data_IF_013680823938
#
_entry.id   IF_013680823938
#
_cell.length_a   1.000
_cell.length_b   1.000
_cell.length_c   1.000
_cell.angle_alpha   90.00
_cell.angle_beta   90.00
_cell.angle_gamma   90.00
#
_symmetry.space_group_name_H-M   'P 1'
#
loop_
_entity.id
_entity.type
_entity.pdbx_description
1 polymer ?
#
# COMPACT_ATOMS: atom_id res chain seq x y z
N UNK A 1 -49.74 4.87 19.59
CA UNK A 1 -48.04 4.80 19.81
C UNK A 1 -48.02 6.50 20.16
N UNK A 2 -46.99 6.63 20.66
CA UNK A 2 -46.22 8.23 20.61
C UNK A 2 -45.60 8.38 19.45
N UNK A 3 -45.81 9.99 19.03
CA UNK A 3 -44.69 10.26 18.19
C UNK A 3 -42.80 10.53 18.38
N UNK A 4 -42.24 9.89 17.83
CA UNK A 4 -41.01 10.26 18.60
C UNK A 4 -40.74 11.90 17.54
N UNK A 5 -40.38 12.98 18.43
CA UNK A 5 -40.15 14.21 17.68
C UNK A 5 -38.04 14.16 17.26
N UNK A 6 -38.08 13.92 15.90
CA UNK A 6 -36.62 14.55 16.00
C UNK A 6 -36.81 15.63 15.82
N UNK A 7 -35.80 16.18 16.69
CA UNK A 7 -34.74 17.57 16.63
C UNK A 7 -34.41 17.67 15.54
N UNK A 8 -34.56 18.50 14.11
CA UNK A 8 -33.35 19.17 12.81
C UNK A 8 -32.58 20.17 14.40
N UNK A 9 -31.36 19.36 14.13
CA UNK A 9 -30.09 20.68 14.24
C UNK A 9 -29.16 20.85 12.97
N UNK A 10 -29.44 22.20 12.58
CA UNK A 10 -28.75 22.86 11.78
C UNK A 10 -27.34 23.00 12.28
N UNK A 11 -26.71 22.61 11.49
CA UNK A 11 -25.07 22.85 11.18
C UNK A 11 -24.95 23.92 10.12
N UNK A 12 -24.91 25.29 10.77
CA UNK A 12 -24.00 26.15 9.63
C UNK A 12 -22.96 26.20 9.92
N UNK A 13 -22.36 25.78 8.84
CA UNK A 13 -21.12 26.53 7.64
C UNK A 13 -20.45 27.59 8.47
N UNK A 14 -19.34 27.48 9.10
CA UNK A 14 -18.79 28.62 8.90
C UNK A 14 -17.05 28.13 8.63
N UNK A 15 -16.85 28.74 7.44
CA UNK A 15 -15.48 28.83 6.62
C UNK A 15 -14.57 29.93 7.69
N UNK A 16 -13.01 29.41 7.96
CA UNK A 16 -12.23 30.20 7.83
C UNK A 16 -11.05 29.28 8.99
N UNK A 17 -9.78 29.71 8.24
CA UNK A 17 -8.98 29.44 9.57
C UNK A 17 -7.98 28.33 9.51
N UNK A 18 -6.29 28.32 9.12
CA UNK A 18 -5.31 27.43 9.23
C UNK A 18 -4.91 27.79 9.93
N UNK A 19 -4.21 26.99 11.25
CA UNK A 19 -3.20 27.09 12.13
C UNK A 19 -4.01 25.89 13.28
N UNK A 20 -2.27 25.36 13.35
CA UNK A 20 -2.08 24.33 14.32
C UNK A 20 -2.82 22.94 14.67
N UNK A 21 -2.66 21.75 14.86
CA UNK A 21 -3.12 20.69 15.56
C UNK A 21 -3.30 20.32 17.29
N UNK A 22 -4.44 21.36 17.11
CA UNK A 22 -4.55 21.26 18.84
C UNK A 22 -4.79 20.26 19.64
N UNK A 23 -4.35 19.68 20.23
CA UNK A 23 -5.10 18.19 20.71
C UNK A 23 -7.03 18.46 21.45
N UNK A 24 -7.54 17.51 20.92
CA UNK A 24 -8.76 17.65 20.79
C UNK A 24 -9.37 17.81 22.68
N UNK A 25 -10.25 18.61 22.37
CA UNK A 25 -10.95 19.19 23.48
C UNK A 25 -11.58 18.24 23.90
N UNK A 26 -12.23 18.25 25.52
CA UNK A 26 -12.61 16.50 26.17
C UNK A 26 -13.91 16.61 25.86
N UNK A 27 -14.62 17.58 25.13
CA UNK A 27 -16.31 17.23 24.24
C UNK A 27 -16.31 16.87 22.82
N UNK A 28 -14.89 16.98 22.19
CA UNK A 28 -14.72 16.45 20.79
C UNK A 28 -14.14 15.22 21.23
N UNK A 29 -13.69 14.46 22.01
CA UNK A 29 -13.28 13.04 22.55
C UNK A 29 -14.69 12.23 22.92
N UNK A 30 -15.34 13.27 23.89
CA UNK A 30 -16.62 12.51 24.44
C UNK A 30 -17.55 12.18 23.01
N UNK A 31 -17.98 13.08 22.22
CA UNK A 31 -18.85 13.47 21.13
C UNK A 31 -18.13 11.92 20.41
N UNK A 32 -16.94 12.07 20.16
CA UNK A 32 -16.01 10.77 19.17
C UNK A 32 -16.43 9.25 20.14
N UNK A 33 -15.97 9.39 21.43
CA UNK A 33 -16.36 7.74 22.13
C UNK A 33 -18.00 7.51 21.92
N UNK A 34 -18.99 8.36 22.22
CA UNK A 34 -20.34 8.60 21.54
C UNK A 34 -20.81 7.98 20.30
N UNK A 35 -19.74 8.34 19.40
CA UNK A 35 -20.28 8.17 17.93
C UNK A 35 -19.74 7.01 17.26
N UNK A 36 -18.66 6.45 18.18
CA UNK A 36 -18.22 5.10 18.11
C UNK A 36 -18.81 3.80 18.76
N UNK A 37 -19.48 4.26 19.97
CA UNK A 37 -20.39 3.30 20.66
C UNK A 37 -22.04 3.24 19.98
N UNK A 38 -22.42 4.25 19.39
CA UNK A 38 -23.73 3.97 18.56
C UNK A 38 -23.42 3.75 16.76
N UNK A 39 -22.20 3.53 16.64
CA UNK A 39 -21.63 3.10 15.50
C UNK A 39 -21.01 1.38 15.97
N UNK A 40 -21.13 1.35 16.72
CA UNK A 40 -21.14 -0.51 17.02
C UNK A 40 -22.12 -0.81 17.51
N UNK A 41 -23.43 -0.24 17.25
CA UNK A 41 -25.00 -0.56 17.77
C UNK A 41 -25.46 -0.82 17.20
N UNK A 42 -25.14 -0.12 15.56
CA UNK A 42 -26.33 -0.21 14.74
C UNK A 42 -25.69 -1.07 13.45
N UNK A 43 -26.97 -2.06 13.01
CA UNK A 43 -26.12 -3.03 11.90
C UNK A 43 -25.30 -2.31 10.68
N UNK A 44 -24.65 -2.98 10.33
CA UNK A 44 -23.99 -2.46 8.73
C UNK A 44 -24.78 -1.58 7.88
N UNK A 45 -25.72 -2.30 7.39
CA UNK A 45 -26.86 -1.40 6.33
C UNK A 45 -26.68 0.15 6.90
N UNK A 46 -27.31 0.51 8.14
CA UNK A 46 -28.15 1.77 8.70
C UNK A 46 -26.83 2.37 9.26
N UNK A 47 -25.55 2.07 9.52
CA UNK A 47 -24.47 2.66 9.85
C UNK A 47 -23.80 3.71 8.55
N UNK A 48 -24.24 3.45 7.45
CA UNK A 48 -23.78 4.30 6.58
C UNK A 48 -24.89 5.47 6.48
N UNK A 49 -26.41 5.82 6.91
CA UNK A 49 -27.10 6.90 7.40
C UNK A 49 -26.82 7.80 7.87
N UNK A 50 -26.01 7.07 9.29
CA UNK A 50 -25.49 7.80 10.11
C UNK A 50 -24.12 8.53 9.99
N UNK A 51 -23.43 7.73 8.54
CA UNK A 51 -21.92 8.60 8.40
C UNK A 51 -22.08 9.51 7.13
N UNK A 52 -23.48 9.16 6.46
CA UNK A 52 -23.98 10.58 5.54
C UNK A 52 -25.20 10.79 5.48
N UNK A 53 -25.95 11.27 6.31
CA UNK A 53 -27.59 11.88 7.00
C UNK A 53 -28.17 12.59 5.58
N UNK A 54 -26.98 13.44 5.24
CA UNK A 54 -27.44 14.36 3.65
C UNK A 54 -27.66 14.00 2.67
N UNK A 55 -27.16 12.96 2.56
CA UNK A 55 -27.08 12.15 1.18
C UNK A 55 -28.25 11.29 0.78
N UNK A 56 -28.68 12.01 -0.19
CA UNK A 56 -30.24 11.85 -0.72
C UNK A 56 -29.46 11.46 -2.41
N UNK A 57 -29.31 10.57 -3.07
CA UNK A 57 -29.31 9.25 -4.17
C UNK A 57 -30.66 10.36 -5.12
N UNK A 58 -30.38 11.23 -6.30
CA UNK A 58 -31.31 11.11 -6.96
C UNK A 58 -32.13 10.18 -7.58
N UNK A 59 -32.78 9.63 -7.71
CA UNK A 59 -33.91 8.84 -7.96
C UNK A 59 -33.92 8.42 -9.56
N UNK A 60 -33.28 7.60 -9.79
CA UNK A 60 -32.73 7.02 -11.66
C UNK A 60 -31.29 7.52 -12.06
N UNK A 61 -30.67 8.19 -11.51
CA UNK A 61 -28.86 8.53 -11.90
C UNK A 61 -28.33 7.27 -11.21
N UNK A 62 -27.34 7.10 -12.36
CA UNK A 62 -26.55 6.21 -11.80
C UNK A 62 -25.53 6.77 -10.38
N UNK A 63 -24.89 6.33 -9.87
CA UNK A 63 -23.70 6.27 -9.03
C UNK A 63 -22.33 5.96 -8.90
N UNK A 64 -21.98 6.68 -7.73
CA UNK A 64 -20.63 5.61 -7.89
C UNK A 64 -20.05 6.05 -6.45
N UNK A 65 -18.95 5.52 -6.03
CA UNK A 65 -18.45 5.44 -4.46
C UNK A 65 -16.70 5.72 -4.65
N UNK A 66 -15.95 6.67 -3.77
CA UNK A 66 -14.91 7.32 -3.35
C UNK A 66 -14.32 6.96 -1.95
N UNK A 67 -14.02 6.27 -1.45
CA UNK A 67 -13.21 6.03 0.21
C UNK A 67 -14.68 6.11 1.01
N UNK A 68 -15.70 6.62 1.43
CA UNK A 68 -16.49 6.86 2.36
C UNK A 68 -18.01 7.29 1.12
N UNK A 69 -17.37 8.09 0.53
CA UNK A 69 -18.54 9.16 0.02
C UNK A 69 -19.40 8.60 -0.97
N UNK A 70 -20.07 9.10 -1.59
CA UNK A 70 -21.27 8.47 -2.63
C UNK A 70 -21.33 9.73 -3.49
N UNK A 71 -21.43 9.51 -4.81
CA UNK A 71 -21.87 10.76 -5.32
C UNK A 71 -22.62 10.07 -6.97
N UNK A 72 -23.69 11.24 -7.51
CA UNK A 72 -23.87 10.96 -8.84
C UNK A 72 -22.88 10.98 -10.03
N UNK A 73 -23.18 10.14 -10.63
CA UNK A 73 -22.76 9.91 -11.59
C UNK A 73 -23.21 10.32 -13.10
N UNK A 74 -22.80 11.58 -14.24
CA UNK A 74 -23.57 12.23 -15.89
C UNK A 74 -23.21 11.35 -16.49
N UNK A 75 -23.48 10.69 -17.26
CA UNK A 75 -23.30 10.04 -18.68
C UNK A 75 -22.68 8.15 -17.82
N UNK A 76 -21.80 8.46 -19.05
CA UNK A 76 -20.47 7.03 -18.93
C UNK A 76 -19.12 7.49 -17.61
N UNK A 77 -18.50 6.61 -16.39
CA UNK A 77 -17.62 6.91 -15.92
C UNK A 77 -16.55 6.11 -15.99
N UNK A 78 -15.80 6.35 -16.92
CA UNK A 78 -14.28 5.60 -16.66
C UNK A 78 -13.50 6.46 -15.39
N UNK A 79 -12.64 5.60 -14.36
CA UNK A 79 -12.07 5.11 -13.44
C UNK A 79 -10.50 5.69 -14.23
N UNK A 80 -9.62 6.61 -13.61
CA UNK A 80 -8.16 6.61 -13.84
C UNK A 80 -7.48 4.79 -13.37
N UNK A 81 -6.86 4.69 -13.95
CA UNK A 81 -6.24 3.31 -13.80
C UNK A 81 -6.28 2.38 -15.32
N UNK A 82 -6.71 3.25 -16.79
CA UNK A 82 -6.19 2.69 -18.27
C UNK A 82 -4.43 3.40 -18.68
N UNK A 83 -3.50 2.30 -18.64
CA UNK A 83 -2.74 2.70 -19.33
C UNK A 83 -2.45 2.29 -20.86
N UNK A 84 -2.36 3.67 -21.29
CA UNK A 84 -2.01 3.44 -22.83
C UNK A 84 -1.08 2.83 -23.62
N UNK A 85 0.28 2.40 -22.70
CA UNK A 85 1.35 2.34 -23.34
C UNK A 85 0.89 0.13 -22.56
N UNK A 86 -0.24 -0.10 -22.33
CA UNK A 86 0.00 -1.80 -21.83
C UNK A 86 -0.03 -1.78 -20.51
N UNK A 87 -0.31 -2.83 -19.85
CA UNK A 87 0.66 -3.02 -18.85
C UNK A 87 2.19 -3.86 -18.85
N UNK A 88 2.65 -3.60 -20.14
CA UNK A 88 3.56 -4.26 -20.55
C UNK A 88 5.03 -3.46 -20.53
N UNK A 89 4.24 -2.18 -20.19
CA UNK A 89 5.87 -1.26 -20.46
C UNK A 89 6.18 -0.68 -19.15
N UNK A 90 5.57 -1.01 -18.11
CA UNK A 90 5.84 -0.29 -16.93
C UNK A 90 6.31 -1.77 -15.91
N UNK A 91 6.16 -2.77 -16.04
CA UNK A 91 5.91 -3.69 -14.78
C UNK A 91 7.59 -3.22 -14.11
N UNK A 92 7.54 -2.81 -12.95
CA UNK A 92 8.28 -2.68 -11.84
C UNK A 92 8.09 -1.30 -11.10
N UNK A 93 9.15 -0.80 -10.25
CA UNK A 93 8.94 0.88 -10.04
C UNK A 93 8.14 1.49 -10.74
N UNK A 94 7.83 1.83 -12.39
CA UNK A 94 7.47 2.47 -12.62
C UNK A 94 6.09 2.27 -12.94
N UNK A 95 5.33 1.06 -12.83
CA UNK A 95 4.21 0.92 -12.61
C UNK A 95 3.77 1.75 -10.95
N UNK A 96 4.61 1.47 -10.35
CA UNK A 96 3.97 2.49 -8.69
C UNK A 96 4.05 3.68 -8.98
N UNK A 97 5.20 3.99 -9.69
CA UNK A 97 5.38 5.87 -9.22
C UNK A 97 4.16 6.33 -10.40
N UNK A 98 3.40 5.80 -11.55
CA UNK A 98 2.74 6.12 -12.77
C UNK A 98 1.37 5.77 -12.48
N UNK A 99 1.03 4.80 -11.62
CA UNK A 99 -0.41 4.07 -11.93
C UNK A 99 -1.00 5.24 -10.93
N UNK A 100 -1.88 5.72 -11.49
CA UNK A 100 -3.39 6.11 -11.57
C UNK A 100 -4.42 6.12 -9.87
N UNK A 101 -4.91 6.49 -10.15
CA UNK A 101 -5.97 6.36 -8.68
C UNK A 101 -6.02 5.33 -7.37
N UNK A 102 -5.62 5.72 -6.56
CA UNK A 102 -5.26 4.80 -6.04
C UNK A 102 -6.07 5.42 -3.85
N UNK A 103 -5.47 4.35 -3.31
CA UNK A 103 -5.65 5.15 -1.87
C UNK A 103 -4.87 4.39 -0.72
N UNK A 104 -4.41 4.91 0.22
CA UNK A 104 -3.17 4.67 1.12
C UNK A 104 -3.91 4.78 2.59
N UNK A 105 -3.88 3.97 3.09
CA UNK A 105 -4.69 3.13 4.41
C UNK A 105 -3.29 3.05 5.33
N UNK A 106 -2.97 3.66 6.58
CA UNK A 106 -1.85 3.64 7.16
C UNK A 106 -0.60 3.87 6.41
N UNK A 107 0.37 3.04 6.70
CA UNK A 107 0.84 2.57 6.02
C UNK A 107 1.28 1.34 4.58
N UNK A 108 0.08 1.36 3.94
CA UNK A 108 -0.21 0.52 2.57
C UNK A 108 -0.50 1.60 1.78
N UNK A 109 -0.16 1.02 0.07
CA UNK A 109 -0.71 1.82 -0.55
C UNK A 109 -1.36 0.75 -1.51
N UNK A 110 -2.31 0.89 -2.25
CA UNK A 110 -3.19 0.28 -2.73
C UNK A 110 -3.49 0.87 -4.41
N UNK A 111 -2.80 0.22 -5.24
CA UNK A 111 -3.25 1.15 -6.81
C UNK A 111 -3.95 -0.23 -7.58
N UNK A 112 -4.33 0.38 -8.81
CA UNK A 112 -5.11 -0.58 -9.89
C UNK A 112 -4.57 -0.04 -11.13
N UNK A 113 -5.04 -1.16 -12.03
CA UNK A 113 -4.20 -1.30 -13.20
C UNK A 113 -5.58 -2.24 -13.95
N UNK A 114 -6.51 -1.53 -15.40
CA UNK A 114 -7.35 -2.15 -16.16
C UNK A 114 -7.61 -2.73 -16.94
N UNK A 115 -7.95 -3.64 -17.39
CA UNK A 115 -8.00 -4.40 -18.44
C UNK A 115 -6.60 -5.45 -19.01
N UNK A 116 -6.41 -5.42 -17.88
CA UNK A 116 -5.29 -6.44 -17.55
C UNK A 116 -5.50 -8.02 -17.85
N UNK A 117 -4.70 -8.76 -18.73
CA UNK A 117 -5.27 -10.19 -18.82
C UNK A 117 -4.97 -11.18 -17.71
N UNK A 118 -5.99 -12.24 -17.55
CA UNK A 118 -5.67 -13.23 -16.56
C UNK A 118 -4.50 -13.67 -15.85
N UNK A 119 -3.60 -13.93 -17.38
CA UNK A 119 -2.66 -14.71 -16.91
C UNK A 119 -1.28 -13.56 -16.54
N UNK A 120 -1.48 -12.51 -16.12
CA UNK A 120 -0.31 -11.45 -15.57
C UNK A 120 0.33 -11.88 -14.46
N UNK A 121 -0.29 -12.79 -13.50
CA UNK A 121 0.04 -12.68 -12.30
C UNK A 121 1.29 -13.46 -12.53
N UNK A 122 1.60 -14.71 -13.50
CA UNK A 122 2.50 -15.35 -14.30
C UNK A 122 3.63 -14.17 -14.62
N UNK A 123 3.47 -13.45 -15.41
CA UNK A 123 4.39 -12.21 -15.51
C UNK A 123 5.03 -11.37 -14.42
N UNK A 124 4.20 -11.13 -13.45
CA UNK A 124 4.68 -10.85 -12.19
C UNK A 124 5.59 -11.66 -11.59
N UNK A 125 5.35 -13.00 -11.07
CA UNK A 125 5.81 -13.69 -10.64
C UNK A 125 7.46 -14.09 -10.96
N UNK A 126 7.35 -14.25 -12.55
CA UNK A 126 8.44 -14.17 -13.32
C UNK A 126 9.71 -13.13 -12.93
N UNK A 127 9.01 -12.06 -13.40
CA UNK A 127 9.82 -10.53 -13.04
C UNK A 127 10.45 -10.30 -11.46
N UNK A 128 9.88 -10.60 -10.56
CA UNK A 128 9.90 -10.93 -9.21
C UNK A 128 11.16 -11.59 -9.24
N UNK A 129 11.10 -12.63 -9.26
CA UNK A 129 11.95 -13.41 -9.48
C UNK A 129 13.14 -13.49 -10.13
N UNK A 130 12.94 -12.77 -11.10
CA UNK A 130 14.35 -12.21 -12.25
C UNK A 130 15.13 -11.03 -11.39
N UNK A 131 14.38 -10.13 -10.86
CA UNK A 131 14.68 -9.39 -10.09
C UNK A 131 15.59 -9.83 -8.88
N UNK A 132 15.03 -10.36 -7.94
CA UNK A 132 15.65 -11.09 -6.70
C UNK A 132 16.92 -11.80 -7.36
N UNK A 133 16.79 -12.42 -8.51
CA UNK A 133 17.92 -12.79 -8.57
C UNK A 133 19.42 -12.09 -9.40
N UNK A 134 18.57 -10.36 -9.73
CA UNK A 134 19.83 -9.15 -10.00
C UNK A 134 20.23 -9.42 -9.04
N UNK A 135 19.35 -9.02 -8.02
CA UNK A 135 19.72 -8.97 -6.96
C UNK A 135 21.36 -9.05 -6.12
N UNK A 136 20.41 -10.42 -5.95
CA UNK A 136 21.85 -11.72 -5.33
C UNK A 136 23.12 -11.54 -6.51
N UNK A 137 22.98 -11.02 -8.13
CA UNK A 137 24.07 -11.53 -8.31
C UNK A 137 25.08 -9.79 -8.22
N UNK A 138 24.36 -8.82 -8.01
CA UNK A 138 24.89 -7.61 -8.46
C UNK A 138 25.47 -7.67 -6.74
N UNK A 139 25.04 -8.26 -5.75
CA UNK A 139 25.22 -7.99 -4.04
C UNK A 139 26.48 -8.91 -4.15
N UNK A 140 26.78 -10.19 -4.89
CA UNK A 140 28.50 -10.99 -5.01
C UNK A 140 29.28 -10.84 -6.07
N UNK A 141 28.81 -9.50 -6.50
CA UNK A 141 29.45 -8.95 -7.58
C UNK A 141 30.37 -7.61 -6.82
N UNK A 142 29.67 -7.13 -5.70
CA UNK A 142 30.13 -6.04 -4.99
C UNK A 142 31.21 -6.73 -4.17
N UNK A 143 30.70 -7.73 -3.36
CA UNK A 143 31.95 -8.42 -2.58
C UNK A 143 33.01 -8.90 -3.03
N UNK A 144 32.82 -9.11 -4.54
CA UNK A 144 33.84 -9.79 -5.01
C UNK A 144 35.05 -8.26 -5.42
N UNK A 145 34.17 -7.10 -5.66
CA UNK A 145 35.01 -6.00 -5.72
C UNK A 145 35.67 -5.53 -4.46
N UNK A 146 35.01 -5.88 -3.75
CA UNK A 146 35.86 -5.39 -2.51
C UNK A 146 36.86 -6.27 -1.81
N UNK A 147 37.20 -7.62 -1.91
CA UNK A 147 38.27 -8.42 -1.82
C UNK A 147 39.36 -8.07 -2.57
N UNK A 148 38.79 -7.24 -4.08
CA UNK A 148 39.74 -7.13 -4.96
C UNK A 148 40.28 -5.69 -4.38
N UNK A 149 39.90 -5.08 -4.12
CA UNK A 149 40.31 -3.61 -3.52
C UNK A 149 41.38 -4.05 -1.89
N UNK A 150 40.92 -4.79 -1.10
CA UNK A 150 42.01 -5.13 0.01
C UNK A 150 43.11 -6.12 -0.26
N UNK A 151 43.07 -6.96 -1.67
CA UNK A 151 44.03 -7.19 -2.23
C UNK A 151 45.04 -6.36 -2.87
N UNK A 152 44.90 -5.26 -3.40
CA UNK A 152 45.65 -4.61 -3.87
C UNK A 152 46.33 -3.54 -2.75
N UNK A 153 45.25 -3.10 -1.47
CA UNK A 153 45.59 -2.43 -0.94
C UNK A 153 46.65 -3.22 0.08
N UNK A 154 46.84 -4.59 0.06
CA UNK A 154 48.14 -5.49 0.92
C UNK A 154 49.23 -5.26 0.25
N UNK A 155 48.78 -5.91 -1.18
CA UNK A 155 49.96 -5.18 -2.07
C UNK A 155 50.91 -3.65 -1.82
N UNK A 156 50.73 -2.60 -1.63
CA UNK A 156 50.32 -1.68 -1.83
C UNK A 156 51.07 -1.18 -0.95
N UNK A 157 50.72 -1.91 0.97
CA UNK A 157 51.31 -2.13 2.16
C UNK A 157 52.90 -2.53 2.00
N UNK A 158 52.89 -4.04 1.33
CA UNK A 158 54.01 -4.47 1.43
C UNK A 158 55.33 -3.47 0.38
N UNK A 159 55.20 -2.96 -0.57
CA UNK A 159 55.77 -1.87 -0.87
C UNK A 159 55.99 -1.27 -0.64
N UNK A 160 55.09 0.15 0.46
CA UNK A 160 55.44 0.96 1.39
C UNK A 160 54.75 1.09 2.64
N UNK A 161 55.44 0.49 3.31
CA UNK A 161 55.46 0.11 5.22
C UNK A 161 54.96 1.56 5.50
N UNK A 162 55.27 2.57 5.22
CA UNK A 162 55.46 4.14 5.65
C UNK A 162 53.38 4.36 5.94
N UNK A 163 53.04 3.55 4.91
CA UNK A 163 51.48 4.02 4.96
C UNK A 163 51.15 2.91 5.03
N UNK A 164 51.36 1.91 6.19
CA UNK A 164 50.74 0.87 6.89
C UNK A 164 49.53 1.25 7.64
N UNK A 165 49.34 2.00 8.36
CA UNK A 165 48.49 2.58 9.48
C UNK A 165 47.28 3.02 8.56
N UNK A 166 47.13 3.71 7.66
CA UNK A 166 46.08 4.11 6.86
C UNK A 166 45.53 3.38 6.18
N UNK A 167 46.44 2.17 5.17
CA UNK A 167 45.71 1.41 4.40
C UNK A 167 45.32 0.13 5.28
N UNK A 168 45.87 0.00 6.56
CA UNK A 168 45.36 -0.73 7.50
C UNK A 168 43.78 -0.80 7.97
N UNK A 169 43.43 0.70 8.48
CA UNK A 169 42.19 1.43 8.42
C UNK A 169 41.12 1.07 7.25
N UNK A 170 41.54 1.54 5.76
CA UNK A 170 40.49 1.13 5.08
C UNK A 170 40.41 -0.57 4.65
N UNK A 171 41.11 -1.03 4.98
CA UNK A 171 41.28 -2.53 4.81
C UNK A 171 40.24 -2.71 6.15
N UNK A 172 40.35 -2.63 6.63
CA UNK A 172 39.02 -2.76 8.17
C UNK A 172 37.64 -2.29 7.91
N UNK A 173 37.39 -1.02 7.39
CA UNK A 173 36.08 -0.61 6.80
C UNK A 173 35.62 -1.55 5.57
N UNK A 174 36.37 -1.90 4.48
CA UNK A 174 36.04 -3.04 3.50
C UNK A 174 35.42 -4.32 4.24
N UNK A 175 36.19 -5.15 5.34
CA UNK A 175 35.77 -6.09 6.05
C UNK A 175 34.73 -5.89 6.51
N UNK A 176 34.39 -5.03 7.04
CA UNK A 176 33.06 -4.62 8.06
C UNK A 176 32.11 -4.70 6.44
N UNK A 177 32.69 -3.94 5.57
CA UNK A 177 31.11 -3.74 4.52
C UNK A 177 31.05 -5.02 3.97
N UNK A 178 32.32 -6.03 3.62
CA UNK A 178 31.96 -7.13 3.17
C UNK A 178 31.07 -7.60 4.71
N UNK A 179 31.34 -8.07 5.52
CA UNK A 179 30.65 -8.82 6.62
C UNK A 179 29.41 -8.32 6.07
N UNK A 180 29.00 -7.08 6.29
CA UNK A 180 26.91 -6.82 6.29
C UNK A 180 26.96 -7.17 4.64
N UNK A 181 27.27 -6.86 3.60
CA UNK A 181 27.06 -7.61 2.60
C UNK A 181 26.55 -9.25 2.40
N UNK A 182 27.75 -9.66 3.04
CA UNK A 182 27.08 -11.12 3.55
C UNK A 182 26.18 -11.79 3.84
N UNK A 183 25.67 -10.90 5.29
CA UNK A 183 24.69 -11.20 5.68
C UNK A 183 23.51 -11.04 5.24
N UNK A 184 23.29 -9.79 4.59
CA UNK A 184 22.62 -9.40 3.17
C UNK A 184 22.36 -10.10 2.01
N UNK A 185 23.41 -10.84 1.76
CA UNK A 185 23.36 -12.21 0.53
C UNK A 185 22.67 -13.18 1.13
N UNK A 186 23.37 -13.81 2.80
CA UNK A 186 22.65 -14.85 2.50
C UNK A 186 20.91 -14.62 3.50
N UNK A 187 20.85 -13.81 3.95
CA UNK A 187 19.02 -13.18 3.75
C UNK A 187 18.30 -13.19 2.48
N UNK A 188 19.07 -12.79 1.32
CA UNK A 188 18.16 -12.63 0.09
C UNK A 188 18.11 -14.62 -0.52
N UNK A 189 19.69 -14.95 -0.18
CA UNK A 189 19.72 -16.69 -0.76
C UNK A 189 18.74 -17.58 0.32
N UNK A 190 18.52 -17.20 1.61
CA UNK A 190 17.50 -17.88 2.63
C UNK A 190 15.77 -17.26 2.36
N UNK A 191 15.66 -16.38 1.45
CA UNK A 191 14.30 -15.94 1.18
C UNK A 191 13.54 -16.69 0.04
N UNK A 192 12.18 -17.08 1.21
CA UNK A 192 11.14 -17.45 0.48
C UNK A 192 10.07 -16.81 0.34
N UNK A 193 10.15 -15.43 -0.98
CA UNK A 193 9.55 -14.40 -0.74
C UNK A 193 8.23 -14.82 -1.40
N UNK A 194 7.97 -15.64 -2.18
CA UNK A 194 6.54 -16.71 -2.81
C UNK A 194 5.68 -16.56 -1.29
N UNK A 195 4.30 -16.62 -1.04
CA UNK A 195 3.51 -17.10 0.07
C UNK A 195 2.51 -17.06 -0.72
N UNK A 196 2.10 -18.39 0.09
CA UNK A 196 0.49 -18.76 -0.18
C UNK A 196 -0.72 -18.28 0.95
N UNK A 197 -1.37 -17.62 1.00
CA UNK A 197 -2.19 -16.24 1.65
C UNK A 197 -3.79 -17.61 1.72
N UNK A 198 -4.19 -18.20 0.58
CA UNK A 198 -5.61 -19.16 0.25
C UNK A 198 -6.09 -18.06 -0.60
N UNK A 199 -5.47 -17.10 -0.60
CA UNK A 199 -6.85 -15.91 -2.13
C UNK A 199 -6.50 -16.47 -3.28
N UNK A 200 -8.10 -17.04 -4.08
CA UNK A 200 -7.57 -16.99 -5.24
C UNK A 200 -7.61 -16.15 -6.46
N UNK A 201 -6.47 -16.73 -7.42
CA UNK A 201 -5.77 -15.57 -8.50
C UNK A 201 -5.36 -14.24 -7.73
N UNK A 202 -4.61 -14.85 -6.81
CA UNK A 202 -3.47 -13.55 -6.01
C UNK A 202 -2.31 -14.34 -6.21
N UNK A 203 -1.21 -13.03 -5.87
CA UNK A 203 0.55 -13.22 -5.25
C UNK A 203 0.78 -12.80 -4.44
N UNK A 204 1.49 -13.35 -3.63
CA UNK A 204 2.09 -12.71 -2.91
C UNK A 204 3.64 -12.63 -2.61
N UNK A 205 4.29 -11.26 -2.67
CA UNK A 205 6.00 -11.43 -2.70
C UNK A 205 6.42 -10.69 -1.82
N UNK A 206 7.21 -11.28 -0.61
CA UNK A 206 7.56 -10.63 0.43
C UNK A 206 6.43 -10.28 1.14
N UNK A 207 6.38 -10.34 2.46
CA UNK A 207 4.97 -9.99 3.46
C UNK A 207 4.46 -8.84 3.46
N UNK A 208 5.03 -7.98 2.24
CA UNK A 208 4.53 -6.19 2.36
C UNK A 208 3.74 -5.96 0.69
N UNK A 209 4.10 -7.34 -0.07
CA UNK A 209 3.66 -6.69 -1.89
C UNK A 209 2.01 -7.82 -1.74
N UNK A 210 1.39 -7.51 -2.28
CA UNK A 210 -0.15 -8.30 -2.85
C UNK A 210 -0.49 -8.06 -3.93
N UNK A 211 -0.64 -8.69 -4.68
CA UNK A 211 -1.62 -8.53 -5.88
C UNK A 211 -2.90 -9.35 -6.20
N UNK A 212 -3.61 -8.69 -6.62
CA UNK A 212 -5.10 -9.22 -6.78
C UNK A 212 -5.46 -9.41 -8.08
N UNK A 213 -5.99 -10.07 -8.73
CA UNK A 213 -6.30 -10.37 -10.42
C UNK A 213 -7.83 -10.28 -10.17
N UNK A 214 -8.44 -9.61 -10.42
CA UNK A 214 -10.25 -10.02 -10.72
C UNK A 214 -10.89 -9.15 -11.91
N UNK A 215 -11.47 -9.75 -12.56
CA UNK A 215 -12.38 -9.21 -13.73
C UNK A 215 -11.90 -8.11 -14.52
N UNK A 216 -10.62 -8.39 -14.63
CA UNK A 216 -9.62 -7.91 -15.93
C UNK A 216 -9.03 -6.52 -14.93
N UNK A 217 -9.13 -6.55 -13.87
CA UNK A 217 -8.36 -5.27 -12.93
C UNK A 217 -7.76 -6.40 -12.09
N UNK A 218 -5.78 -5.76 -12.12
CA UNK A 218 -5.16 -5.71 -10.96
C UNK A 218 -5.08 -5.01 -9.98
N UNK A 219 -5.04 -5.37 -8.71
CA UNK A 219 -4.79 -4.26 -7.46
C UNK A 219 -3.40 -4.46 -7.19
N UNK A 220 -2.66 -3.54 -6.81
CA UNK A 220 -1.27 -3.73 -6.16
C UNK A 220 -1.17 -3.42 -4.73
N UNK A 221 -1.04 -3.95 -4.10
CA UNK A 221 -1.45 -3.47 -2.61
C UNK A 221 0.32 -3.73 -2.08
N UNK A 222 1.23 -2.81 -1.67
CA UNK A 222 1.81 -2.24 -0.91
C UNK A 222 2.18 -1.60 0.60
N UNK A 223 2.98 -2.34 1.17
CA UNK A 223 3.42 -1.72 2.80
C UNK A 223 4.71 -0.64 2.61
N UNK A 224 4.09 0.38 2.59
CA UNK A 224 5.04 1.87 2.34
C UNK A 224 5.89 1.54 3.92
N UNK A 225 7.42 1.35 3.69
CA UNK A 225 8.39 1.40 4.80
C UNK A 225 8.44 3.12 5.45
N UNK A 226 8.05 3.35 6.12
CA UNK A 226 8.77 5.11 6.63
C UNK A 226 10.03 5.24 6.68
N UNK A 227 10.63 5.38 6.18
CA UNK A 227 12.03 5.63 7.00
C UNK A 227 12.87 5.15 7.49
N UNK A 228 13.08 3.92 7.94
CA UNK A 228 13.83 3.61 9.13
C UNK A 228 15.08 2.27 8.84
N UNK A 229 15.84 2.23 7.81
CA UNK A 229 16.99 1.77 7.80
C UNK A 229 16.83 0.00 7.42
N UNK A 230 15.15 -0.26 7.05
CA UNK A 230 14.72 -1.79 7.14
C UNK A 230 14.61 -2.12 5.58
N UNK A 231 15.51 -2.41 4.76
CA UNK A 231 15.53 -2.87 3.12
C UNK A 231 14.59 -2.97 2.73
N UNK A 232 13.75 -3.10 1.34
CA UNK A 232 12.87 -3.60 0.23
C UNK A 232 13.60 -5.19 0.50
N UNK A 233 12.41 -6.23 1.52
CA UNK A 233 12.62 -7.91 1.26
C UNK A 233 12.52 -8.42 2.59
N UNK A 234 12.15 -7.43 3.81
CA UNK A 234 12.37 -8.35 5.21
C UNK A 234 11.41 -7.41 6.38
N UNK A 235 9.85 -7.25 5.71
CA UNK A 235 8.75 -6.74 6.92
C UNK A 235 8.54 -8.39 7.48
N UNK A 236 8.23 -7.78 9.51
CA UNK A 236 7.34 -8.48 10.16
C UNK A 236 6.10 -8.84 9.31
N UNK A 237 5.69 -9.97 8.78
CA UNK A 237 3.94 -10.15 8.86
C UNK A 237 3.56 -9.30 9.37
N UNK A 238 2.62 -8.33 9.08
CA UNK A 238 1.77 -7.47 9.42
C UNK A 238 0.59 -8.03 9.13
N UNK A 239 -0.20 -8.95 10.50
CA UNK A 239 -1.28 -9.63 9.83
C UNK A 239 -2.38 -8.98 9.71
N UNK A 240 -2.49 -7.57 9.98
CA UNK A 240 -3.41 -6.45 9.65
C UNK A 240 -3.39 -6.14 8.01
N UNK A 241 -2.19 -6.43 7.52
CA UNK A 241 -1.93 -6.21 6.13
C UNK A 241 -2.49 -7.44 5.85
N UNK A 242 -2.21 -8.99 5.60
CA UNK A 242 -2.88 -10.27 5.62
C UNK A 242 -4.25 -9.82 5.59
N UNK A 243 -4.88 -9.37 6.48
CA UNK A 243 -6.27 -9.32 7.15
C UNK A 243 -7.27 -8.31 6.29
N UNK A 244 -6.37 -7.01 5.47
CA UNK A 244 -7.30 -5.99 4.59
C UNK A 244 -7.45 -6.66 3.37
N UNK A 245 -6.05 -7.11 2.93
CA UNK A 245 -6.09 -8.20 1.48
C UNK A 245 -6.81 -8.96 1.52
N UNK A 246 -7.57 -9.84 2.22
CA UNK A 246 -8.47 -10.75 2.69
C UNK A 246 -9.87 -10.51 2.28
N UNK A 247 -9.96 -8.71 2.63
CA UNK A 247 -11.24 -8.11 2.88
C UNK A 247 -11.61 -7.63 1.55
N UNK A 248 -10.37 -6.64 0.59
CA UNK A 248 -10.75 -6.23 -0.61
C UNK A 248 -11.04 -7.07 -1.84
N UNK A 249 -12.24 -6.64 -1.99
CA UNK A 249 -13.25 -7.52 -3.25
C UNK A 249 -13.06 -6.46 -4.53
N UNK A 250 -13.36 -7.25 -5.58
CA UNK A 250 -13.75 -6.27 -6.73
C UNK A 250 -15.23 -6.33 -6.53
N UNK A 251 -15.48 -5.35 -7.44
CA UNK A 251 -16.72 -4.08 -7.35
C UNK A 251 -17.25 -4.10 -8.61
N UNK A 252 -18.11 -3.79 -8.99
CA UNK A 252 -18.27 -3.50 -10.69
C UNK A 252 -18.77 -2.12 -10.41
N UNK A 253 -17.80 -1.22 -11.89
CA UNK A 253 -18.71 -0.01 -11.83
C UNK A 253 -20.00 0.63 -11.16
N UNK A 254 -20.38 1.76 -10.61
CA UNK A 254 -21.23 2.02 -10.34
C UNK A 254 -22.06 0.98 -9.31
N UNK A 255 -21.17 0.09 -9.08
CA UNK A 255 -22.67 -0.87 -7.72
C UNK A 255 -22.14 -0.14 -6.53
N UNK A 256 -22.77 0.67 -5.78
CA UNK A 256 -22.38 0.75 -4.45
C UNK A 256 -23.08 0.19 -3.03
N UNK A 257 -21.54 -0.45 -2.42
CA UNK A 257 -21.66 -1.91 -1.36
C UNK A 257 -22.75 -1.26 -0.33
N UNK A 258 -23.38 -2.11 0.40
CA UNK A 258 -23.87 -1.82 1.17
C UNK A 258 -23.58 -1.84 3.01
N UNK A 259 -22.32 -2.55 2.72
CA UNK A 259 -21.71 -2.57 4.33
C UNK A 259 -20.75 -1.54 3.78
N UNK A 260 -20.65 -1.30 5.44
CA UNK A 260 -19.38 -0.08 5.65
C UNK A 260 -18.03 -0.43 5.00
N UNK A 261 -17.83 0.14 4.48
CA UNK A 261 -16.17 0.20 3.93
C UNK A 261 -15.50 1.43 3.33
N UNK A 262 -14.26 1.23 2.33
CA UNK A 262 -13.63 2.08 1.86
C UNK A 262 -14.18 1.68 0.36
N UNK A 263 -14.52 2.39 -0.38
CA UNK A 263 -15.08 2.03 -2.07
C UNK A 263 -13.38 2.80 -2.97
N UNK A 264 -13.09 2.02 -3.30
CA UNK A 264 -11.38 2.44 -3.98
C UNK A 264 -12.15 1.91 -6.11
N UNK A 265 -12.16 2.68 -6.98
CA UNK A 265 -12.22 2.60 -8.31
C UNK A 265 -12.12 0.65 -8.13
N UNK A 266 -13.46 0.13 -9.21
CA UNK A 266 -13.25 -1.35 -9.10
C UNK A 266 -13.06 -2.07 -7.79
N UNK A 267 -12.98 -1.32 -6.50
CA UNK A 267 -12.57 -2.53 -5.42
C UNK A 267 -13.40 -2.05 -4.14
N UNK A 268 -13.51 -2.64 -3.54
CA UNK A 268 -14.36 -2.59 -2.02
C UNK A 268 -13.60 -3.16 -0.87
N UNK A 269 -13.27 -2.60 0.40
CA UNK A 269 -12.80 -2.71 1.40
C UNK A 269 -14.01 -2.61 2.81
N UNK A 270 -14.85 -3.79 3.37
CA UNK A 270 -15.20 -3.89 4.14
C UNK A 270 -14.27 -3.52 5.87
N UNK A 271 -15.24 -2.34 6.66
CA UNK A 271 -14.23 -2.20 7.74
C UNK A 271 -15.17 -1.75 8.49
N UNK A 272 -14.70 -1.19 9.95
CA UNK A 272 -15.69 -1.01 11.19
C UNK A 272 -15.95 0.19 11.00
N UNK A 273 -16.09 1.33 10.18
CA UNK A 273 -15.97 2.57 9.97
C UNK A 273 -14.70 3.34 10.60
N UNK A 274 -13.64 3.36 11.48
CA UNK A 274 -12.92 3.38 11.46
C UNK A 274 -11.47 3.74 10.70
N UNK A 275 -11.11 3.16 10.03
CA UNK A 275 -9.74 2.93 9.29
C UNK A 275 -9.86 4.26 8.54
N UNK A 276 -8.71 5.48 8.76
CA UNK A 276 -8.35 6.53 8.27
C UNK A 276 -7.74 6.11 6.97
N UNK A 277 -7.66 6.81 5.65
CA UNK A 277 -7.25 6.47 4.55
C UNK A 277 -7.05 8.30 3.90
N UNK A 278 -6.30 8.22 2.94
CA UNK A 278 -5.93 9.10 1.99
C UNK A 278 -6.05 8.86 0.48
N UNK A 279 -6.74 9.42 -0.48
CA UNK A 279 -7.28 9.28 -1.81
C UNK A 279 -6.16 9.78 -2.05
N UNK A 280 -5.35 9.29 -3.32
CA UNK A 280 -4.38 9.38 -4.54
C UNK A 280 -4.92 9.76 -5.28
N UNK A 281 -5.23 10.82 -6.27
CA UNK A 281 -5.59 10.88 -7.57
C UNK A 281 -4.00 11.94 -8.16
N UNK A 282 -3.27 11.18 -8.98
CA UNK A 282 -2.02 11.58 -9.79
C UNK A 282 -2.61 12.09 -10.97
#
# INVERSE_FOLDING_TARGET
MKPIKVGLLMMGALLAGCTDASEPTTDEAREREQLEKQLKAIPGAEKRQVLMPDFMPMMGQLQECQGRAVFSVQGGLQWGGYWEGGYKEGFGEKLYMESGTGIDIDNMSIRLVANVPKGILTEILEDERSSLKALIRDTKQEIQKLHGFIELLQEDMARDPDKAEGISSAIADYKADISEKEKKLAKQLAAKPEKDWGIPDSLVWNDVRFYLWREGVLFIVEQSFSNSENEPGFSISNPYFQQLAKRLRYRKPNEIPKEIGLCIPYGFIEDDGTLTYEINTT
#
